data_IF_761248484596
#
_entry.id   IF_761248484596
#
_cell.length_a   1.000
_cell.length_b   1.000
_cell.length_c   1.000
_cell.angle_alpha   90.00
_cell.angle_beta   90.00
_cell.angle_gamma   90.00
#
_symmetry.space_group_name_H-M   'P 1'
#
loop_
_entity.id
_entity.type
_entity.pdbx_description
1 polymer ?
#
# COMPACT_ATOMS: atom_id res chain seq x y z
N UNK A 1 -11.86 15.65 0.34
CA UNK A 1 -12.71 16.77 1.00
C UNK A 1 -13.86 16.56 1.39
N UNK A 2 -14.87 17.31 1.97
CA UNK A 2 -15.46 16.88 3.07
C UNK A 2 -16.92 17.51 2.56
N UNK A 3 -17.97 17.48 2.46
CA UNK A 3 -19.54 18.57 2.54
C UNK A 3 -19.02 19.20 4.14
N UNK A 4 -19.72 21.06 3.87
CA UNK A 4 -19.62 21.78 4.70
C UNK A 4 -20.16 21.26 5.90
N UNK A 5 -19.39 21.47 7.16
CA UNK A 5 -19.90 20.99 8.43
C UNK A 5 -19.46 19.56 8.63
N UNK A 6 -18.87 18.78 8.01
CA UNK A 6 -18.61 17.54 8.35
C UNK A 6 -16.60 17.15 8.07
N UNK A 7 -16.44 16.18 8.74
CA UNK A 7 -15.40 15.45 8.98
C UNK A 7 -15.10 14.35 8.40
N UNK A 8 -14.39 14.11 7.88
CA UNK A 8 -13.66 12.46 7.85
C UNK A 8 -11.92 12.18 8.21
N UNK A 9 -12.11 10.98 8.69
CA UNK A 9 -10.91 10.05 9.22
C UNK A 9 -10.98 8.56 8.21
N UNK A 10 -9.59 8.30 7.61
CA UNK A 10 -9.26 7.49 7.84
C UNK A 10 -8.53 6.57 8.14
N UNK A 11 -8.55 5.33 8.42
CA UNK A 11 -7.86 4.49 9.14
C UNK A 11 -7.17 3.26 8.48
N UNK A 12 -6.19 3.02 8.67
CA UNK A 12 -5.67 2.06 8.08
C UNK A 12 -4.96 0.73 9.32
N UNK A 13 -5.65 -0.18 8.24
CA UNK A 13 -5.47 -1.73 9.61
C UNK A 13 -4.95 -2.72 8.64
N UNK A 14 -3.47 -3.08 9.18
CA UNK A 14 -2.58 -3.86 8.58
C UNK A 14 -3.44 -5.74 9.03
N UNK A 15 -3.38 -6.55 8.08
CA UNK A 15 -3.49 -7.94 8.57
C UNK A 15 -2.55 -8.80 7.18
N UNK A 16 -2.18 -10.41 7.91
CA UNK A 16 -1.61 -10.78 7.39
C UNK A 16 -2.00 -12.02 7.92
N UNK A 17 -1.58 -13.42 7.34
CA UNK A 17 -2.01 -14.37 7.60
C UNK A 17 -0.70 -14.85 9.06
N UNK A 18 -0.02 -13.91 9.67
CA UNK A 18 0.43 -14.26 10.94
C UNK A 18 -0.25 -12.81 11.99
N UNK A 19 -0.99 -12.47 11.25
CA UNK A 19 -2.11 -11.25 12.23
C UNK A 19 -3.44 -11.46 11.41
N UNK A 20 -4.18 -12.27 11.64
CA UNK A 20 -5.33 -12.69 11.11
C UNK A 20 -6.74 -11.84 11.40
N UNK A 21 -7.57 -10.99 10.63
CA UNK A 21 -8.32 -10.14 10.98
C UNK A 21 -10.02 -10.91 10.49
N UNK A 22 -10.83 -10.75 11.47
CA UNK A 22 -11.83 -10.98 10.44
C UNK A 22 -12.43 -9.82 9.70
N UNK A 23 -13.05 -9.71 8.76
CA UNK A 23 -13.26 -8.13 7.79
C UNK A 23 -14.77 -8.09 8.20
N UNK A 24 -15.69 -8.94 8.51
CA UNK A 24 -16.95 -8.61 9.14
C UNK A 24 -16.85 -7.51 10.45
N UNK A 25 -16.27 -7.30 11.30
CA UNK A 25 -16.34 -6.60 12.17
C UNK A 25 -15.45 -5.13 12.12
N UNK A 26 -14.22 -5.24 11.16
CA UNK A 26 -13.59 -4.09 10.80
C UNK A 26 -13.84 -2.64 10.87
N UNK A 27 -15.03 -2.06 11.23
CA UNK A 27 -15.57 -0.85 11.17
C UNK A 27 -15.67 -0.92 12.45
N UNK A 28 -16.28 -1.69 13.25
CA UNK A 28 -16.69 -1.90 14.91
C UNK A 28 -15.52 -1.47 15.51
N UNK A 29 -14.75 -2.24 15.08
CA UNK A 29 -12.72 -2.12 15.65
C UNK A 29 -12.65 -0.74 15.26
N UNK A 30 -12.60 -0.15 13.90
CA UNK A 30 -12.11 0.90 13.39
C UNK A 30 -12.64 2.19 14.65
N UNK A 31 -14.05 2.41 14.45
CA UNK A 31 -14.53 3.32 15.73
C UNK A 31 -14.84 2.92 17.12
N UNK A 32 -14.54 1.68 17.86
CA UNK A 32 -14.14 1.37 18.68
C UNK A 32 -12.56 1.17 19.08
N UNK A 33 -11.80 1.86 18.09
CA UNK A 33 -10.38 2.19 18.55
C UNK A 33 -10.47 3.95 18.77
N UNK A 34 -10.76 4.67 17.57
CA UNK A 34 -10.93 5.67 17.62
C UNK A 34 -11.30 6.97 18.92
N UNK A 35 -12.77 5.95 19.39
CA UNK A 35 -13.08 6.05 20.76
C UNK A 35 -12.46 5.80 21.91
N UNK A 36 -11.49 4.58 22.19
CA UNK A 36 -10.46 4.81 22.72
C UNK A 36 -8.98 5.70 22.49
N UNK A 37 -8.87 6.38 21.77
CA UNK A 37 -7.85 7.52 21.19
C UNK A 37 -8.50 8.69 21.30
N UNK A 38 -9.90 8.99 22.07
CA UNK A 38 -10.52 9.77 22.20
C UNK A 38 -10.67 11.21 20.93
N UNK A 39 -10.75 10.68 19.54
CA UNK A 39 -10.62 10.85 18.30
C UNK A 39 -12.41 11.33 18.00
N UNK A 40 -13.15 9.74 18.26
CA UNK A 40 -15.16 9.97 18.53
C UNK A 40 -15.16 9.93 19.77
N UNK A 41 -16.38 10.01 19.76
CA UNK A 41 -17.60 10.04 20.84
C UNK A 41 -18.55 9.41 20.55
N UNK A 42 -19.77 9.44 21.66
CA UNK A 42 -20.57 8.81 21.56
C UNK A 42 -21.88 9.59 21.08
N UNK A 43 -21.76 10.66 21.00
CA UNK A 43 -22.75 11.85 20.16
C UNK A 43 -22.13 12.05 18.76
N UNK A 44 -21.18 11.48 18.47
CA UNK A 44 -20.35 12.22 17.27
C UNK A 44 -21.14 10.92 16.21
N UNK A 45 -22.46 11.39 15.17
CA UNK A 45 -23.02 11.14 14.02
C UNK A 45 -22.31 10.38 12.61
N UNK A 46 -21.85 9.28 12.61
CA UNK A 46 -21.59 8.45 11.43
C UNK A 46 -22.25 8.50 9.96
N UNK A 47 -22.01 9.39 9.51
CA UNK A 47 -22.65 9.92 7.92
C UNK A 47 -22.23 8.47 7.07
N UNK A 48 -21.00 7.94 6.79
CA UNK A 48 -20.56 7.09 5.73
C UNK A 48 -19.21 6.33 6.20
N UNK A 49 -19.29 5.14 5.87
CA UNK A 49 -18.58 4.00 6.18
C UNK A 49 -18.13 3.60 5.07
N UNK A 50 -16.49 3.38 4.56
CA UNK A 50 -16.19 2.80 3.35
C UNK A 50 -14.75 1.65 3.91
N UNK A 51 -14.86 0.38 3.28
CA UNK A 51 -13.87 0.04 3.66
C UNK A 51 -12.94 -0.34 2.02
N UNK A 52 -11.80 -0.38 1.98
CA UNK A 52 -11.15 -0.28 0.91
C UNK A 52 -9.79 -1.70 1.36
N UNK A 53 -10.36 -2.90 0.77
CA UNK A 53 -9.30 -4.14 0.82
C UNK A 53 -8.34 -4.23 0.06
N UNK A 54 -6.98 -4.29 0.68
CA UNK A 54 -6.01 -3.90 -0.13
C UNK A 54 -5.41 -5.76 -0.02
N UNK A 55 -5.20 -6.17 -0.55
CA UNK A 55 -4.23 -7.54 -0.47
C UNK A 55 -2.77 -7.53 -0.84
N UNK A 56 -2.34 -6.39 -1.48
CA UNK A 56 -0.91 -5.78 -1.23
C UNK A 56 -0.70 -4.87 -1.33
N UNK A 57 -0.24 -4.12 -0.46
CA UNK A 57 -0.01 -2.69 0.73
C UNK A 57 1.19 -2.43 1.01
N UNK A 58 1.18 -3.49 1.66
CA UNK A 58 3.22 -2.98 2.20
C UNK A 58 4.09 -3.96 1.54
N UNK A 59 5.75 -3.37 1.19
CA UNK A 59 6.56 -4.47 0.65
C UNK A 59 6.67 -4.94 1.97
N UNK A 60 7.30 -6.27 2.58
CA UNK A 60 8.07 -6.82 3.59
C UNK A 60 9.20 -7.70 3.37
N UNK A 61 10.36 -6.62 4.03
CA UNK A 61 11.57 -6.76 3.62
C UNK A 61 11.83 -8.36 4.65
N UNK A 62 12.13 -9.55 4.60
CA UNK A 62 12.27 -10.43 5.00
C UNK A 62 13.96 -10.65 4.91
N UNK A 63 14.38 -11.87 5.82
CA UNK A 63 15.86 -11.83 5.63
C UNK A 63 16.73 -12.50 4.34
N UNK A 64 15.56 -12.66 3.52
CA UNK A 64 15.89 -12.87 2.00
C UNK A 64 15.66 -11.94 1.46
N UNK A 65 15.20 -11.06 1.48
CA UNK A 65 14.96 -9.93 0.74
C UNK A 65 15.51 -9.72 -0.87
N UNK A 66 16.87 -9.08 -0.41
CA UNK A 66 17.69 -8.78 -1.81
C UNK A 66 17.83 -9.91 -2.50
N UNK A 67 18.13 -11.21 -1.64
CA UNK A 67 18.44 -12.42 -2.25
C UNK A 67 17.27 -12.66 -3.19
N UNK A 68 16.23 -12.80 -2.97
CA UNK A 68 15.15 -13.18 -4.09
C UNK A 68 15.27 -12.12 -5.10
N UNK A 69 14.93 -11.30 -4.21
CA UNK A 69 14.46 -10.02 -5.66
C UNK A 69 15.77 -9.44 -6.63
N UNK A 70 16.76 -9.90 -6.38
CA UNK A 70 17.81 -9.75 -7.55
C UNK A 70 17.76 -11.04 -7.95
N UNK A 71 17.25 -12.11 -7.53
CA UNK A 71 16.89 -13.74 -8.28
C UNK A 71 16.35 -13.48 -9.53
N UNK A 72 14.83 -12.81 -9.07
CA UNK A 72 13.77 -12.38 -10.19
C UNK A 72 14.07 -11.05 -11.10
N UNK A 73 14.58 -10.23 -10.23
CA UNK A 73 15.18 -9.15 -11.71
C UNK A 73 15.62 -9.25 -12.35
N UNK A 74 17.03 -10.41 -12.09
CA UNK A 74 17.60 -11.02 -13.34
C UNK A 74 17.41 -11.91 -14.03
N UNK A 75 16.09 -12.69 -13.46
CA UNK A 75 15.54 -13.31 -14.61
C UNK A 75 14.70 -12.67 -15.32
N UNK A 76 13.90 -11.32 -14.81
CA UNK A 76 13.12 -10.74 -15.86
C UNK A 76 13.60 -9.28 -16.75
N UNK A 77 15.36 -9.41 -16.28
CA UNK A 77 15.72 -8.51 -17.32
C UNK A 77 16.65 -9.88 -18.49
N UNK A 78 16.85 -10.95 -18.01
CA UNK A 78 17.28 -11.65 -19.21
C UNK A 78 16.77 -12.20 -19.81
N UNK A 79 15.09 -11.77 -19.67
CA UNK A 79 14.00 -12.04 -20.69
C UNK A 79 13.30 -10.81 -21.20
N UNK A 80 14.34 -9.46 -21.45
CA UNK A 80 13.36 -8.00 -21.98
C UNK A 80 12.76 -7.90 -21.07
N UNK A 81 12.38 -7.84 -19.82
CA UNK A 81 11.21 -7.53 -18.55
C UNK A 81 12.00 -6.57 -17.86
N UNK A 82 11.24 -4.92 -17.62
CA UNK A 82 11.75 -4.21 -16.47
C UNK A 82 11.08 -4.15 -16.01
N UNK A 83 11.41 -4.16 -14.61
CA UNK A 83 10.47 -4.13 -13.58
C UNK A 83 10.51 -2.84 -13.23
N UNK A 84 9.45 -2.08 -12.60
CA UNK A 84 9.64 -0.58 -11.80
C UNK A 84 8.34 -0.74 -11.02
N UNK A 85 7.91 0.67 -9.97
CA UNK A 85 7.47 0.76 -8.97
C UNK A 85 7.57 0.23 -7.55
N UNK A 86 6.67 0.49 -6.74
CA UNK A 86 6.64 -0.10 -5.39
C UNK A 86 6.66 -1.85 -5.56
N UNK A 87 5.83 -2.23 -6.07
CA UNK A 87 5.35 -3.90 -6.28
C UNK A 87 6.72 -4.54 -7.14
N UNK A 88 6.46 -3.94 -8.20
CA UNK A 88 7.57 -4.25 -9.72
C UNK A 88 9.17 -4.16 -9.49
N UNK A 89 9.73 -3.15 -8.21
CA UNK A 89 10.95 -2.99 -8.09
C UNK A 89 11.31 -3.86 -6.55
N UNK A 90 9.73 -4.01 -5.80
CA UNK A 90 9.40 -4.78 -4.49
C UNK A 90 10.49 -4.05 -3.23
N UNK A 91 10.51 -2.68 -3.72
CA UNK A 91 11.21 -1.41 -3.12
C UNK A 91 9.53 -1.08 -2.21
N UNK A 92 9.83 -0.38 -0.95
CA UNK A 92 9.31 0.41 -0.01
C UNK A 92 9.12 1.52 -0.46
N UNK A 93 8.41 2.54 -1.74
CA UNK A 93 8.72 3.27 -2.41
C UNK A 93 7.49 3.58 -1.80
N UNK A 94 7.37 5.17 -1.66
CA UNK A 94 6.33 6.35 -2.10
C UNK A 94 5.63 6.80 -3.14
N UNK A 95 5.00 7.83 -3.74
CA UNK A 95 4.81 8.01 -4.58
C UNK A 95 5.71 8.50 -5.78
N UNK A 96 6.48 9.81 -5.05
CA UNK A 96 7.53 10.21 -5.78
C UNK A 96 8.28 9.58 -6.63
N UNK A 97 9.20 8.72 -5.52
CA UNK A 97 10.21 7.53 -6.04
C UNK A 97 9.25 6.14 -6.71
N UNK A 98 8.12 5.71 -6.78
CA UNK A 98 7.53 5.03 -7.96
C UNK A 98 7.52 5.62 -9.20
N UNK A 99 7.10 7.24 -9.54
CA UNK A 99 7.02 8.01 -10.40
C UNK A 99 7.87 7.93 -11.09
N UNK A 100 9.39 8.12 -10.38
CA UNK A 100 10.72 8.72 -10.98
C UNK A 100 11.57 7.07 -11.16
N UNK A 101 11.45 5.59 -10.69
CA UNK A 101 11.07 4.45 -11.05
C UNK A 101 10.31 4.21 -12.72
N UNK A 102 9.37 4.33 -12.74
CA UNK A 102 8.80 4.41 -14.03
C UNK A 102 9.48 5.09 -14.83
N UNK A 103 9.84 6.46 -14.31
CA UNK A 103 10.85 7.35 -15.65
C UNK A 103 11.88 6.92 -16.08
N UNK A 104 12.19 6.45 -15.07
CA UNK A 104 13.77 5.57 -14.87
C UNK A 104 13.52 4.23 -16.21
N UNK A 105 12.62 3.53 -15.91
CA UNK A 105 12.73 2.06 -17.02
C UNK A 105 12.03 3.05 -18.38
N UNK A 106 11.28 3.93 -18.68
CA UNK A 106 10.73 4.51 -19.73
C UNK A 106 12.34 5.51 -20.34
N UNK A 107 13.20 5.56 -19.98
CA UNK A 107 14.53 6.28 -20.11
C UNK A 107 15.50 5.01 -20.58
N UNK A 108 15.04 4.34 -19.72
CA UNK A 108 16.35 2.46 -20.43
C UNK A 108 15.58 2.33 -21.61
N UNK A 109 14.07 2.11 -21.57
CA UNK A 109 13.67 1.68 -22.82
C UNK A 109 13.73 2.23 -24.08
N UNK A 110 14.46 3.34 -23.96
CA UNK A 110 14.44 4.34 -25.07
C UNK A 110 15.65 4.30 -25.68
N UNK A 111 16.79 4.23 -24.61
CA UNK A 111 18.43 3.94 -24.84
C UNK A 111 18.39 2.33 -25.79
N UNK A 112 17.73 1.70 -25.67
CA UNK A 112 17.71 0.50 -26.23
C UNK A 112 17.06 0.13 -27.36
N UNK A 113 16.23 1.43 -28.00
CA UNK A 113 15.61 1.15 -29.37
C UNK A 113 16.43 1.82 -30.03
N UNK A 114 17.37 3.34 -29.76
CA UNK A 114 17.65 3.36 -30.33
C UNK A 114 19.60 3.83 -29.92
#
# INVERSE_FOLDING_TARGET
TTPEGKSSISTEIAYSKFRPMSKDTVIERAIDSLKKANLLFDDDKIEVTQILNMKYAYIIYDLNHRKNVDKIHSFLRANNIISCGRFGEWEYFNMDHSIMSGKRAADKLNKLLY
#
